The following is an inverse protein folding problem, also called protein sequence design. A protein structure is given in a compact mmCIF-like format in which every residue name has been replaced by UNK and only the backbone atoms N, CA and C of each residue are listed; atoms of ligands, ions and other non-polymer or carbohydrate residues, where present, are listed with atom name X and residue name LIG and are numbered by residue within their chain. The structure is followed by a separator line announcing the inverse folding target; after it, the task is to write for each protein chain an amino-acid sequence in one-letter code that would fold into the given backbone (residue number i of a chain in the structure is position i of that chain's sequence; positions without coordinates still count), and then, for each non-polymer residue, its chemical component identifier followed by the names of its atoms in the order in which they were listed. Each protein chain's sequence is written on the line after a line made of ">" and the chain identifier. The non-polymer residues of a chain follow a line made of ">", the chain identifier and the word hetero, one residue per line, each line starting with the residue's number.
data_IF_568592437977
#
_entry.id   IF_568592437977
#
_cell.length_a   1.000
_cell.length_b   1.000
_cell.length_c   1.000
_cell.angle_alpha   90.00
_cell.angle_beta   90.00
_cell.angle_gamma   90.00
#
_symmetry.space_group_name_H-M   'P 1'
#
loop_
_entity.id
_entity.type
_entity.pdbx_description
1 polymer ?
#
# COMPACT_ATOMS: atom_id res chain seq x y z
N UNK A 1 20.25 -25.64 -18.85
CA UNK A 1 19.14 -24.20 -18.66
C UNK A 1 19.86 -23.44 -19.52
N UNK A 2 18.96 -22.53 -20.17
CA UNK A 2 18.76 -21.44 -21.49
C UNK A 2 18.18 -20.17 -20.18
N UNK A 3 18.70 -19.22 -20.24
CA UNK A 3 18.25 -17.82 -19.69
C UNK A 3 18.08 -17.06 -21.12
N UNK A 4 15.95 -16.90 -21.14
CA UNK A 4 15.28 -15.86 -21.87
C UNK A 4 15.04 -14.67 -21.01
N UNK A 5 15.42 -13.78 -21.23
CA UNK A 5 14.60 -12.42 -20.58
C UNK A 5 13.44 -12.00 -21.43
N UNK A 6 13.38 -12.51 -22.91
CA UNK A 6 12.33 -12.71 -23.37
C UNK A 6 11.29 -13.31 -23.29
N UNK A 7 11.19 -14.13 -22.28
CA UNK A 7 10.44 -15.04 -22.23
C UNK A 7 9.60 -14.65 -20.89
N UNK A 8 8.20 -14.38 -20.87
CA UNK A 8 7.33 -14.38 -19.66
C UNK A 8 7.46 -15.53 -18.67
N UNK A 9 7.88 -16.82 -18.78
CA UNK A 9 7.35 -17.76 -17.98
C UNK A 9 8.69 -18.75 -17.88
N UNK A 10 8.95 -19.78 -17.19
CA UNK A 10 9.69 -20.71 -17.38
C UNK A 10 9.39 -21.54 -17.62
N UNK A 11 9.98 -22.49 -18.29
CA UNK A 11 9.57 -23.59 -19.06
C UNK A 11 10.40 -25.00 -18.53
N UNK A 12 9.93 -26.39 -18.48
CA UNK A 12 10.83 -27.55 -18.52
C UNK A 12 10.22 -28.24 -20.01
N UNK A 13 11.46 -29.00 -20.53
CA UNK A 13 11.17 -30.03 -21.19
C UNK A 13 10.81 -31.11 -20.84
N UNK A 14 10.88 -31.46 -20.13
CA UNK A 14 10.72 -33.10 -19.19
C UNK A 14 9.04 -32.45 -18.38
N UNK A 15 8.50 -34.09 -18.21
CA UNK A 15 7.31 -33.86 -17.38
C UNK A 15 8.27 -33.89 -16.00
N UNK A 16 7.74 -33.61 -15.13
CA UNK A 16 8.46 -33.81 -13.72
C UNK A 16 7.17 -34.69 -13.14
N UNK A 17 8.00 -35.53 -12.23
CA UNK A 17 7.63 -36.82 -11.01
C UNK A 17 6.26 -36.50 -10.50
N UNK A 18 5.99 -35.40 -10.16
CA UNK A 18 4.47 -35.06 -9.47
C UNK A 18 3.43 -34.16 -10.50
N UNK A 19 3.53 -34.25 -11.84
CA UNK A 19 2.87 -34.14 -13.27
C UNK A 19 1.82 -35.11 -13.11
N UNK A 20 0.19 -34.63 -13.02
CA UNK A 20 -0.65 -34.95 -13.19
C UNK A 20 -1.93 -34.32 -12.83
N UNK A 21 -1.91 -33.10 -11.73
CA UNK A 21 -3.03 -32.72 -11.06
C UNK A 21 -3.05 -31.15 -11.03
N UNK A 22 -2.63 -30.72 -11.97
CA UNK A 22 -3.24 -29.27 -12.35
C UNK A 22 -4.04 -28.65 -13.27
N UNK A 23 -5.31 -28.17 -13.39
CA UNK A 23 -6.03 -27.65 -14.07
C UNK A 23 -5.46 -26.52 -14.90
N UNK A 24 -4.69 -25.60 -14.97
CA UNK A 24 -3.76 -24.49 -14.54
C UNK A 24 -3.23 -24.63 -16.11
N UNK A 25 -3.35 -23.81 -17.18
CA UNK A 25 -2.45 -23.61 -18.25
C UNK A 25 -2.89 -22.36 -18.54
N UNK A 26 -1.59 -21.94 -19.37
CA UNK A 26 -1.49 -20.51 -19.66
C UNK A 26 -1.02 -20.17 -21.52
N UNK A 27 -1.17 -19.33 -21.85
CA UNK A 27 -1.62 -19.05 -23.39
C UNK A 27 0.12 -18.94 -23.22
N UNK A 28 0.90 -18.90 -24.34
CA UNK A 28 2.25 -18.96 -24.64
C UNK A 28 2.25 -18.33 -26.17
N UNK A 29 2.81 -17.87 -26.35
CA UNK A 29 3.14 -17.70 -28.13
C UNK A 29 4.60 -17.78 -28.51
N UNK A 30 4.64 -18.59 -29.12
CA UNK A 30 6.12 -18.78 -29.62
C UNK A 30 7.03 -18.01 -30.34
N UNK A 31 7.81 -18.25 -31.13
CA UNK A 31 8.42 -17.23 -32.23
C UNK A 31 8.12 -17.15 -33.08
N UNK A 32 7.38 -17.96 -33.72
CA UNK A 32 6.99 -17.86 -35.26
C UNK A 32 5.29 -17.80 -34.95
N UNK A 33 4.64 -16.95 -33.51
CA UNK A 33 3.75 -16.05 -33.72
C UNK A 33 2.65 -16.94 -33.35
N UNK A 34 2.75 -18.27 -33.52
CA UNK A 34 1.41 -18.85 -32.62
C UNK A 34 1.09 -19.42 -31.26
N UNK A 35 0.20 -18.80 -30.76
CA UNK A 35 -0.47 -19.27 -29.79
C UNK A 35 -0.56 -20.47 -29.33
N UNK A 36 -0.07 -21.45 -28.21
CA UNK A 36 0.11 -22.68 -27.74
C UNK A 36 -0.73 -22.73 -26.26
N UNK A 37 -1.65 -23.61 -25.69
CA UNK A 37 -1.99 -23.76 -25.04
C UNK A 37 -1.05 -24.68 -24.11
N UNK A 38 -0.40 -24.09 -23.47
CA UNK A 38 0.07 -25.46 -22.26
C UNK A 38 0.13 -25.37 -20.89
N UNK A 39 0.67 -26.79 -20.07
CA UNK A 39 -0.06 -26.94 -19.00
C UNK A 39 1.37 -26.37 -17.88
N UNK A 40 0.91 -25.61 -17.03
CA UNK A 40 1.23 -25.32 -15.51
C UNK A 40 1.14 -26.53 -14.51
N UNK A 41 2.95 -26.47 -14.22
CA UNK A 41 3.14 -27.86 -13.04
C UNK A 41 2.83 -27.19 -11.83
N UNK A 42 2.18 -27.77 -10.52
CA UNK A 42 2.36 -27.84 -9.15
C UNK A 42 4.15 -27.04 -8.85
N UNK A 43 3.97 -26.03 -7.54
CA UNK A 43 5.26 -25.97 -7.71
C UNK A 43 6.18 -27.07 -7.24
N UNK A 44 7.31 -26.64 -7.61
CA UNK A 44 8.44 -27.74 -7.43
C UNK A 44 9.10 -26.91 -6.93
N UNK A 45 9.91 -27.60 -5.67
CA UNK A 45 10.81 -26.95 -5.08
C UNK A 45 12.23 -27.13 -5.87
N UNK A 46 12.86 -25.77 -6.44
CA UNK A 46 13.88 -25.92 -7.16
C UNK A 46 15.16 -25.03 -6.32
N UNK A 47 16.48 -25.62 -6.92
CA UNK A 47 17.54 -25.29 -6.77
C UNK A 47 18.37 -24.16 -7.78
N UNK A 48 18.47 -23.26 -7.68
CA UNK A 48 19.02 -22.31 -8.47
C UNK A 48 20.43 -21.88 -7.86
N UNK A 49 21.61 -22.13 -8.51
CA UNK A 49 22.83 -21.80 -7.41
C UNK A 49 22.76 -22.13 -5.75
N UNK A 50 22.85 -21.48 -5.05
CA UNK A 50 22.64 -21.24 -3.51
C UNK A 50 21.44 -21.02 -3.03
N UNK A 51 20.26 -20.40 -4.39
CA UNK A 51 18.97 -20.51 -3.75
C UNK A 51 17.99 -21.51 -4.08
N UNK A 52 17.45 -21.62 -3.41
CA UNK A 52 16.71 -22.81 -2.58
C UNK A 52 14.88 -22.14 -2.98
N UNK A 53 13.94 -22.32 -3.72
CA UNK A 53 12.74 -21.95 -3.97
C UNK A 53 11.58 -22.80 -4.32
N UNK A 54 10.31 -22.63 -4.04
CA UNK A 54 9.15 -23.52 -4.89
C UNK A 54 8.50 -22.27 -6.24
N UNK A 55 8.76 -22.57 -7.17
CA UNK A 55 8.51 -22.40 -8.49
C UNK A 55 7.34 -23.58 -9.14
N UNK A 56 6.78 -22.61 -9.89
CA UNK A 56 6.17 -23.65 -10.98
C UNK A 56 6.37 -23.28 -12.49
N UNK A 57 6.23 -24.24 -13.19
CA UNK A 57 6.90 -24.16 -14.43
C UNK A 57 6.04 -24.58 -15.25
N UNK A 58 6.04 -23.80 -16.59
CA UNK A 58 5.28 -24.30 -17.70
C UNK A 58 5.92 -25.16 -18.52
N UNK A 59 5.23 -26.43 -18.54
CA UNK A 59 5.50 -27.56 -19.35
C UNK A 59 5.48 -27.64 -20.62
N UNK A 60 6.73 -27.73 -21.53
CA UNK A 60 6.73 -28.18 -23.14
C UNK A 60 7.40 -28.68 -23.54
N UNK A 61 6.71 -29.96 -24.12
CA UNK A 61 7.89 -30.82 -24.72
C UNK A 61 8.46 -30.40 -25.41
N UNK A 62 7.92 -29.14 -26.94
CA UNK A 62 8.52 -28.98 -27.91
C UNK A 62 10.01 -27.57 -27.71
N UNK A 63 9.99 -27.56 -26.34
CA UNK A 63 11.18 -27.00 -25.56
C UNK A 63 12.57 -27.83 -25.98
N UNK A 64 13.59 -27.42 -26.16
CA UNK A 64 14.72 -28.28 -26.22
C UNK A 64 15.50 -28.08 -24.63
N UNK A 65 15.16 -26.90 -24.01
CA UNK A 65 16.21 -27.37 -22.69
C UNK A 65 15.13 -26.29 -21.35
N UNK A 66 15.89 -26.93 -20.60
CA UNK A 66 14.86 -25.51 -19.34
C UNK A 66 15.46 -24.14 -19.13
N UNK A 67 14.00 -23.83 -19.64
CA UNK A 67 14.25 -22.26 -20.05
C UNK A 67 13.78 -21.21 -18.58
N UNK A 68 14.95 -20.29 -17.98
CA UNK A 68 14.72 -19.18 -16.71
C UNK A 68 13.91 -18.12 -17.40
N UNK A 69 12.72 -17.77 -17.02
CA UNK A 69 11.96 -17.07 -17.77
C UNK A 69 11.97 -15.49 -16.78
N UNK A 70 11.22 -14.32 -16.93
CA UNK A 70 11.36 -13.41 -16.40
C UNK A 70 10.74 -13.70 -14.67
N UNK A 71 9.70 -14.64 -14.94
CA UNK A 71 9.24 -14.98 -13.47
C UNK A 71 10.21 -15.67 -12.55
N UNK A 72 10.79 -16.56 -12.99
CA UNK A 72 11.67 -17.12 -12.22
C UNK A 72 13.17 -16.37 -11.49
N UNK A 73 13.46 -15.37 -12.53
CA UNK A 73 14.49 -14.09 -12.59
C UNK A 73 13.58 -13.21 -11.68
N UNK A 74 12.67 -12.86 -11.85
CA UNK A 74 12.31 -11.64 -10.98
C UNK A 74 12.32 -12.33 -8.84
N UNK A 75 11.62 -13.41 -9.02
CA UNK A 75 11.99 -14.38 -7.78
C UNK A 75 12.97 -14.44 -7.23
N UNK A 76 14.03 -14.82 -8.26
CA UNK A 76 15.38 -14.90 -7.33
C UNK A 76 16.40 -13.68 -7.53
N UNK A 77 15.42 -12.26 -7.55
CA UNK A 77 16.18 -10.70 -7.38
C UNK A 77 17.50 -10.82 -8.78
N UNK A 78 18.10 -11.60 -9.59
CA UNK A 78 18.46 -11.52 -10.94
C UNK A 78 18.78 -10.53 -11.46
N UNK A 79 20.11 -9.98 -11.33
CA UNK A 79 21.19 -9.27 -12.18
C UNK A 79 21.36 -9.53 -12.96
N UNK A 80 20.99 -9.10 -14.15
CA UNK A 80 22.06 -9.45 -15.65
C UNK A 80 22.91 -7.86 -15.91
N UNK A 81 24.13 -8.24 -16.59
CA UNK A 81 25.21 -7.40 -17.18
C UNK A 81 25.84 -7.82 -18.34
N UNK A 82 26.38 -7.02 -19.11
CA UNK A 82 27.68 -7.67 -19.98
C UNK A 82 28.48 -6.91 -19.77
N UNK A 83 29.49 -7.60 -19.74
CA UNK A 83 31.01 -8.03 -19.03
C UNK A 83 31.78 -8.29 -20.35
N UNK A 84 32.43 -8.09 -21.04
CA UNK A 84 33.81 -8.43 -22.23
C UNK A 84 32.98 -9.30 -23.12
N UNK A 85 32.19 -8.94 -23.51
CA UNK A 85 31.18 -9.43 -24.97
C UNK A 85 30.34 -10.63 -23.99
N UNK A 86 30.35 -10.67 -22.51
CA UNK A 86 29.57 -12.19 -22.34
C UNK A 86 28.72 -11.20 -21.15
N UNK A 87 26.97 -12.40 -21.56
CA UNK A 87 26.16 -12.13 -19.99
C UNK A 87 26.59 -12.14 -19.02
N UNK A 88 26.65 -11.92 -17.73
CA UNK A 88 26.49 -12.56 -16.84
C UNK A 88 25.53 -12.26 -15.88
N UNK A 89 25.35 -13.16 -15.14
CA UNK A 89 24.08 -12.97 -14.49
C UNK A 89 24.39 -13.56 -12.98
N UNK A 90 24.33 -12.35 -11.87
CA UNK A 90 24.22 -12.16 -10.59
C UNK A 90 23.36 -12.96 -10.16
N UNK A 91 23.68 -13.35 -9.04
CA UNK A 91 22.53 -13.90 -8.23
C UNK A 91 22.61 -13.09 -6.56
N UNK A 92 21.86 -12.64 -5.86
CA UNK A 92 22.33 -12.18 -4.51
C UNK A 92 23.10 -12.73 -3.95
N UNK A 93 24.03 -12.73 -3.42
CA UNK A 93 24.64 -13.36 -2.24
C UNK A 93 23.83 -13.68 -1.07
N UNK A 94 23.60 -14.62 -0.52
CA UNK A 94 22.80 -15.22 0.58
C UNK A 94 23.96 -14.14 1.67
N UNK A 95 23.74 -13.56 1.82
CA UNK A 95 24.32 -12.95 3.23
C UNK A 95 23.46 -13.77 4.34
N UNK A 96 24.24 -14.45 5.43
CA UNK A 96 23.94 -15.02 6.64
C UNK A 96 23.79 -13.63 7.42
N UNK A 97 22.82 -12.94 7.44
CA UNK A 97 21.89 -12.16 8.25
C UNK A 97 21.46 -13.09 8.69
N UNK A 98 21.69 -13.29 10.24
CA UNK A 98 20.97 -13.97 11.03
C UNK A 98 19.86 -13.82 11.65
N UNK A 99 18.83 -13.24 10.98
CA UNK A 99 17.88 -12.78 10.96
C UNK A 99 16.53 -14.14 10.06
N UNK A 100 16.84 -15.20 10.82
CA UNK A 100 15.10 -15.69 10.63
C UNK A 100 14.47 -15.31 11.11
N UNK A 101 13.69 -14.60 10.22
CA UNK A 101 12.04 -14.79 10.36
C UNK A 101 11.78 -15.72 9.98
N UNK A 102 11.65 -17.24 11.81
CA UNK A 102 10.79 -18.12 11.63
C UNK A 102 9.27 -17.32 11.37
N UNK A 103 8.78 -18.20 10.58
CA UNK A 103 7.55 -18.42 10.14
C UNK A 103 7.43 -19.71 11.17
N UNK A 104 6.55 -19.27 12.23
CA UNK A 104 6.03 -19.93 13.41
C UNK A 104 5.01 -20.93 12.86
N UNK A 105 5.72 -22.16 13.04
CA UNK A 105 4.76 -22.80 12.03
C UNK A 105 3.10 -22.92 12.55
N UNK A 106 2.18 -22.57 11.96
CA UNK A 106 0.47 -22.46 12.42
C UNK A 106 0.27 -23.93 13.08
N UNK A 107 0.36 -23.84 14.59
CA UNK A 107 0.01 -24.71 15.40
C UNK A 107 -0.53 -23.65 16.46
N UNK A 108 -1.25 -22.74 15.74
CA UNK A 108 -2.79 -22.04 16.70
C UNK A 108 -3.70 -23.60 16.12
N UNK A 109 -4.28 -24.05 16.99
CA UNK A 109 -5.19 -24.71 17.01
C UNK A 109 -6.49 -23.68 16.34
N UNK A 110 -7.01 -23.88 15.12
CA UNK A 110 -7.77 -23.04 13.97
C UNK A 110 -8.69 -22.86 15.37
N UNK A 111 -8.91 -22.10 15.93
CA UNK A 111 -10.10 -21.14 16.42
C UNK A 111 -10.79 -20.21 15.91
N UNK A 112 -11.99 -20.88 15.09
CA UNK A 112 -13.07 -20.35 14.83
C UNK A 112 -12.68 -18.54 15.48
N UNK A 113 -12.85 -17.17 14.08
CA UNK A 113 -12.88 -16.13 14.57
C UNK A 113 -13.72 -15.83 15.04
N UNK A 114 -14.92 -16.24 15.22
CA UNK A 114 -16.42 -16.07 15.67
C UNK A 114 -16.63 -16.01 16.89
N UNK A 115 -16.06 -17.03 17.94
CA UNK A 115 -16.08 -17.17 18.88
C UNK A 115 -15.42 -16.00 20.24
N UNK A 116 -14.33 -15.25 19.78
CA UNK A 116 -13.60 -14.32 20.10
C UNK A 116 -14.24 -12.78 20.18
N UNK A 117 -14.94 -12.50 19.18
CA UNK A 117 -15.78 -11.30 18.56
C UNK A 117 -16.66 -10.99 19.54
N UNK A 118 -17.68 -12.19 20.52
CA UNK A 118 -18.35 -11.90 21.31
C UNK A 118 -18.07 -11.13 22.00
N UNK A 119 -18.90 -9.50 22.71
CA UNK A 119 -17.94 -9.00 23.54
C UNK A 119 -17.07 -7.80 22.99
N UNK A 120 -17.09 -7.40 21.65
CA UNK A 120 -16.45 -6.03 21.30
C UNK A 120 -17.52 -5.41 20.71
N UNK A 121 -17.42 -4.16 21.27
CA UNK A 121 -18.93 -3.24 20.92
C UNK A 121 -18.74 -2.93 19.80
N UNK A 122 -19.94 -3.12 19.31
CA UNK A 122 -20.10 -3.45 17.36
C UNK A 122 -19.45 -1.84 16.96
N UNK A 123 -19.97 -0.86 17.80
CA UNK A 123 -19.87 0.54 17.25
C UNK A 123 -18.51 1.36 17.45
N UNK A 124 -17.15 0.20 17.06
CA UNK A 124 -16.25 0.39 17.17
C UNK A 124 -15.52 0.40 15.88
N UNK A 125 -16.33 -0.65 14.96
CA UNK A 125 -16.17 -1.18 14.22
C UNK A 125 -16.39 -0.10 12.83
N UNK A 126 -15.84 0.48 11.84
CA UNK A 126 -16.24 1.36 10.70
C UNK A 126 -17.31 0.70 9.81
N UNK A 127 -18.25 1.47 10.07
CA UNK A 127 -19.35 1.31 9.52
C UNK A 127 -19.70 1.78 8.17
N UNK A 128 -18.90 2.94 7.55
CA UNK A 128 -18.87 4.05 6.51
C UNK A 128 -19.44 5.52 7.47
N UNK A 129 -19.84 5.51 8.37
CA UNK A 129 -19.78 6.77 9.70
C UNK A 129 -18.50 7.51 9.25
N UNK A 130 -17.98 8.63 8.98
CA UNK A 130 -16.90 9.46 9.12
C UNK A 130 -16.58 9.62 10.61
N UNK A 131 -15.51 9.07 10.98
CA UNK A 131 -14.73 9.08 12.59
C UNK A 131 -14.47 10.59 13.11
N UNK A 132 -13.84 10.60 14.16
CA UNK A 132 -14.04 12.49 14.54
C UNK A 132 -13.28 12.13 15.66
N UNK A 133 -11.88 12.48 15.86
CA UNK A 133 -11.45 12.49 17.02
C UNK A 133 -11.26 13.72 18.03
N UNK A 134 -12.53 13.07 19.14
CA UNK A 134 -13.04 14.11 20.30
C UNK A 134 -11.81 14.98 21.01
N UNK A 135 -10.70 14.62 21.23
CA UNK A 135 -9.87 14.80 22.49
C UNK A 135 -8.92 16.09 21.58
N UNK A 136 -9.10 15.70 19.70
CA UNK A 136 -7.55 16.40 19.04
C UNK A 136 -8.56 18.21 18.85
N UNK A 137 -7.66 18.88 19.02
CA UNK A 137 -8.17 20.22 18.87
C UNK A 137 -7.91 20.65 17.54
N UNK A 138 -8.35 21.37 16.35
CA UNK A 138 -8.20 21.82 15.30
C UNK A 138 -6.81 22.01 15.15
N UNK A 139 -6.00 21.17 13.91
CA UNK A 139 -4.51 21.24 13.63
C UNK A 139 -4.06 22.66 12.77
N UNK A 140 -3.29 23.47 13.36
CA UNK A 140 -2.84 24.88 12.25
C UNK A 140 -1.55 24.44 11.87
N UNK A 141 -1.63 24.55 10.53
CA UNK A 141 -0.54 24.12 9.53
C UNK A 141 0.10 25.39 9.18
N UNK A 142 1.56 25.58 9.28
CA UNK A 142 1.85 27.30 8.98
C UNK A 142 3.36 26.44 8.03
N UNK A 143 3.15 27.63 7.31
CA UNK A 143 4.31 27.91 5.95
C UNK A 143 5.28 28.29 6.61
N UNK A 144 6.72 27.86 5.76
CA UNK A 144 7.98 29.11 5.66
C UNK A 144 7.84 30.32 5.51
N UNK A 145 8.30 30.97 6.51
CA UNK A 145 8.40 32.18 5.91
C UNK A 145 8.63 32.95 4.96
N UNK A 146 8.32 33.81 4.48
CA UNK A 146 7.86 34.48 2.80
C UNK A 146 7.70 33.87 1.70
N UNK A 147 7.01 32.25 2.41
CA UNK A 147 6.00 31.79 1.18
C UNK A 147 4.84 32.02 0.73
N UNK A 148 4.59 32.49 -0.51
CA UNK A 148 3.85 32.77 -1.15
C UNK A 148 2.20 31.50 -1.71
N UNK A 149 1.58 31.74 -1.74
CA UNK A 149 0.21 30.66 -2.37
C UNK A 149 0.79 29.89 -3.44
N UNK A 150 0.55 28.07 -3.33
CA UNK A 150 0.73 27.37 -4.30
C UNK A 150 -0.23 27.50 -5.27
N UNK A 151 0.20 27.41 -6.63
CA UNK A 151 -1.23 27.42 -7.62
C UNK A 151 -0.70 26.76 -8.64
N UNK A 152 -1.12 25.67 -8.55
CA UNK A 152 -1.01 24.57 -9.43
C UNK A 152 -2.26 23.98 -9.96
N UNK A 153 -2.24 24.71 -11.60
CA UNK A 153 -3.08 24.41 -12.48
C UNK A 153 -3.82 22.41 -12.34
N UNK A 154 -5.04 22.25 -12.47
CA UNK A 154 -5.66 20.62 -12.33
C UNK A 154 -5.44 20.37 -13.67
N UNK A 155 -4.84 19.09 -13.55
CA UNK A 155 -4.13 17.63 -14.49
C UNK A 155 -5.56 17.55 -15.09
N UNK A 156 -5.49 17.56 -16.01
CA UNK A 156 -6.70 16.81 -17.27
C UNK A 156 -6.98 15.41 -16.76
N UNK A 157 -8.40 15.48 -16.23
CA UNK A 157 -8.79 13.98 -15.86
C UNK A 157 -9.56 13.23 -16.44
N UNK A 158 -9.10 11.87 -17.18
CA UNK A 158 -10.39 11.15 -17.92
C UNK A 158 -11.54 11.00 -17.60
N UNK A 159 -12.61 10.37 -18.83
CA UNK A 159 -13.90 10.35 -18.25
C UNK A 159 -13.84 9.71 -17.07
N UNK A 160 -13.33 8.01 -17.16
CA UNK A 160 -14.04 7.72 -15.99
C UNK A 160 -12.94 7.83 -14.70
N UNK A 161 -12.06 8.47 -14.67
CA UNK A 161 -12.09 9.19 -13.30
C UNK A 161 -12.68 10.10 -13.14
N UNK A 162 -13.68 11.13 -13.78
CA UNK A 162 -14.26 12.04 -13.46
C UNK A 162 -14.94 11.24 -12.83
N UNK A 163 -15.61 10.27 -13.44
CA UNK A 163 -16.77 9.39 -13.32
C UNK A 163 -16.87 9.14 -11.73
N UNK A 164 -15.42 8.12 -11.77
CA UNK A 164 -15.26 7.85 -10.20
C UNK A 164 -14.96 8.73 -8.85
N UNK A 165 -14.28 9.98 -9.38
CA UNK A 165 -14.20 10.90 -8.27
C UNK A 165 -15.45 11.37 -7.97
N UNK A 166 -16.19 11.52 -8.94
CA UNK A 166 -17.58 12.35 -8.43
C UNK A 166 -18.30 11.58 -7.36
N UNK A 167 -18.60 10.47 -7.31
CA UNK A 167 -19.45 9.08 -6.31
C UNK A 167 -18.53 9.38 -4.87
N UNK A 168 -17.04 9.15 -4.93
CA UNK A 168 -16.18 9.59 -4.13
C UNK A 168 -16.42 11.10 -3.14
N UNK A 169 -16.19 12.40 -4.15
CA UNK A 169 -16.42 13.68 -3.79
C UNK A 169 -17.86 14.11 -3.37
N UNK A 170 -19.18 13.36 -3.86
CA UNK A 170 -20.41 13.61 -3.08
C UNK A 170 -20.29 12.96 -1.68
N UNK A 171 -19.82 12.07 -1.70
CA UNK A 171 -19.62 11.30 -0.56
C UNK A 171 -18.61 11.73 1.01
N UNK A 172 -17.84 12.55 0.41
CA UNK A 172 -16.78 13.62 1.24
C UNK A 172 -17.62 14.58 1.45
N UNK A 173 -18.30 14.57 0.66
CA UNK A 173 -18.98 16.59 0.76
C UNK A 173 -20.29 16.36 2.22
N UNK A 174 -21.22 15.25 1.62
CA UNK A 174 -21.91 15.25 2.93
C UNK A 174 -21.62 14.56 4.24
N UNK A 175 -19.92 14.19 4.19
CA UNK A 175 -19.48 14.30 5.50
C UNK A 175 -18.82 15.67 5.96
N UNK A 176 -19.07 16.41 5.10
CA UNK A 176 -18.25 18.00 5.52
C UNK A 176 -16.83 17.99 5.37
N UNK A 177 -16.45 17.13 4.86
CA UNK A 177 -14.44 16.87 4.63
C UNK A 177 -14.14 18.20 3.79
N UNK A 178 -14.48 17.55 2.26
CA UNK A 178 -14.26 18.95 1.63
C UNK A 178 -15.43 20.40 1.48
N UNK A 179 -14.92 21.59 1.46
CA UNK A 179 -16.42 22.05 1.56
C UNK A 179 -15.72 23.15 -0.08
N UNK A 180 -16.74 23.48 -0.65
CA UNK A 180 -16.25 24.76 -1.29
C UNK A 180 -16.20 26.13 -0.86
N UNK A 181 -15.23 26.48 -1.48
CA UNK A 181 -14.41 28.10 -1.03
C UNK A 181 -13.71 28.43 -1.57
N UNK A 182 -13.08 29.86 -1.81
CA UNK A 182 -12.31 30.30 -2.58
C UNK A 182 -11.14 30.40 -1.64
N UNK A 183 -9.67 29.91 -2.68
CA UNK A 183 -8.76 29.62 -1.70
C UNK A 183 -7.89 29.98 -2.74
N UNK A 184 -6.65 31.21 -2.28
CA UNK A 184 -5.06 31.78 -3.22
C UNK A 184 -4.92 30.60 -3.28
N UNK A 185 -4.69 29.33 -2.67
CA UNK A 185 -4.04 27.79 -3.30
C UNK A 185 -4.77 27.23 -4.32
N UNK A 186 -4.26 26.60 -5.03
CA UNK A 186 -4.52 25.01 -5.96
C UNK A 186 -3.18 24.07 -5.74
N UNK A 187 -4.18 22.81 -5.80
CA UNK A 187 -3.12 21.58 -6.06
C UNK A 187 -3.90 20.42 -7.04
N UNK A 188 -3.57 20.20 -8.04
CA UNK A 188 -4.00 18.94 -8.24
C UNK A 188 -4.12 17.69 -7.83
N UNK A 189 -5.67 17.74 -8.31
CA UNK A 189 -6.16 15.69 -7.96
C UNK A 189 -6.03 14.83 -9.21
N UNK A 190 -5.73 13.41 -8.91
CA UNK A 190 -5.95 12.63 -9.30
C UNK A 190 -6.86 11.62 -9.34
N UNK A 191 -7.41 10.75 -10.31
CA UNK A 191 -7.89 9.71 -10.32
C UNK A 191 -7.70 8.34 -10.00
N UNK A 192 -6.94 7.47 -9.37
CA UNK A 192 -6.06 6.25 -9.38
C UNK A 192 -7.03 5.56 -8.85
N UNK A 193 -7.36 4.42 -9.94
CA UNK A 193 -8.10 3.40 -9.83
C UNK A 193 -7.78 1.98 -8.84
N UNK A 194 -8.26 1.37 -8.15
CA UNK A 194 -8.21 0.66 -7.15
C UNK A 194 -7.62 -0.53 -7.68
N UNK A 195 -7.29 -1.77 -7.12
CA UNK A 195 -7.12 -3.16 -7.83
C UNK A 195 -8.25 -3.84 -8.05
N UNK A 196 -9.53 -3.47 -7.84
CA UNK A 196 -10.92 -3.65 -7.81
C UNK A 196 -11.13 -3.31 -9.86
N UNK A 197 -10.79 -2.27 -10.23
CA UNK A 197 -10.33 -1.74 -11.65
C UNK A 197 -11.69 -1.09 -11.93
N UNK A 198 -12.86 -0.97 -10.56
CA UNK A 198 -13.85 -0.57 -10.72
C UNK A 198 -14.36 0.56 -10.24
N UNK A 199 -13.59 1.06 -8.62
CA UNK A 199 -13.57 1.89 -7.75
C UNK A 199 -11.80 2.96 -8.08
N UNK A 200 -12.02 4.58 -7.68
CA UNK A 200 -10.87 5.28 -7.76
C UNK A 200 -10.47 5.93 -6.20
N UNK A 201 -9.50 5.92 -6.41
CA UNK A 201 -8.82 6.74 -5.24
C UNK A 201 -8.45 8.33 -5.49
N UNK A 202 -9.06 9.35 -4.70
CA UNK A 202 -8.80 10.96 -4.75
C UNK A 202 -7.06 10.94 -4.10
N UNK A 203 -6.75 11.42 -4.86
CA UNK A 203 -5.34 11.39 -4.74
C UNK A 203 -5.08 12.89 -5.23
N UNK A 204 -4.46 13.67 -3.83
CA UNK A 204 -4.03 15.10 -4.50
C UNK A 204 -2.95 15.09 -4.30
N UNK A 205 -2.30 15.90 -5.17
CA UNK A 205 -0.85 15.91 -5.45
C UNK A 205 -0.22 17.17 -4.32
N UNK A 206 0.14 16.73 -3.43
CA UNK A 206 0.67 17.91 -2.04
C UNK A 206 1.74 17.99 -2.30
N UNK A 207 3.25 17.67 -3.45
CA UNK A 207 4.37 18.50 -3.48
C UNK A 207 4.93 19.46 -3.14
N UNK A 208 4.19 20.29 -4.20
CA UNK A 208 3.84 21.87 -3.80
C UNK A 208 4.13 22.07 -2.78
N UNK A 209 2.74 22.03 -2.07
CA UNK A 209 2.61 22.29 -0.79
C UNK A 209 3.55 21.57 0.46
N UNK A 210 3.68 20.61 0.45
CA UNK A 210 4.86 20.19 1.49
C UNK A 210 6.32 20.38 1.33
N UNK A 211 6.60 21.24 0.39
CA UNK A 211 7.97 21.93 0.09
C UNK A 211 7.86 23.13 0.94
N UNK A 212 6.70 24.01 0.94
CA UNK A 212 6.74 25.09 1.64
C UNK A 212 6.39 25.07 3.14
N UNK A 213 5.78 24.10 3.57
CA UNK A 213 4.91 23.84 4.73
C UNK A 213 5.92 23.98 5.64
N UNK A 214 6.07 24.64 6.94
CA UNK A 214 7.61 24.36 8.21
C UNK A 214 6.70 23.34 8.30
N UNK A 215 7.23 22.32 8.88
CA UNK A 215 7.42 20.75 8.98
C UNK A 215 8.26 20.27 10.51
N UNK A 216 7.85 20.03 11.11
CA UNK A 216 8.55 19.67 12.48
C UNK A 216 9.31 17.89 11.94
N UNK A 217 10.80 17.69 12.72
CA UNK A 217 11.18 16.62 12.44
C UNK A 217 10.11 15.43 12.10
N UNK A 218 9.12 14.65 11.76
CA UNK A 218 8.83 13.72 12.21
C UNK A 218 9.56 12.30 13.21
N UNK A 219 8.68 12.16 14.39
CA UNK A 219 9.30 11.49 15.12
C UNK A 219 8.55 10.10 15.27
N UNK A 220 8.49 9.47 13.56
CA UNK A 220 7.66 8.29 14.26
C UNK A 220 8.95 7.10 14.12
N UNK A 221 8.69 6.16 14.98
CA UNK A 221 9.81 5.34 15.08
C UNK A 221 9.41 4.40 13.86
N UNK A 222 10.43 4.19 13.22
CA UNK A 222 11.18 2.62 12.35
C UNK A 222 10.32 1.72 12.86
N UNK A 223 9.39 1.13 12.00
CA UNK A 223 8.88 -0.43 12.07
C UNK A 223 9.80 -1.62 12.84
N UNK A 224 10.65 -2.17 12.32
CA UNK A 224 11.76 -2.60 12.84
C UNK A 224 12.12 -1.95 14.82
N UNK A 225 12.26 -0.90 15.11
CA UNK A 225 12.65 -0.55 16.36
C UNK A 225 11.57 -0.09 17.08
N UNK A 226 9.91 -0.45 16.62
CA UNK A 226 8.70 -0.84 17.51
C UNK A 226 8.62 -2.13 18.06
N UNK A 227 9.11 -3.25 16.77
CA UNK A 227 9.07 -4.38 16.44
C UNK A 227 9.87 -5.24 18.24
N UNK A 228 11.08 -4.43 18.61
CA UNK A 228 12.54 -4.73 19.30
C UNK A 228 11.42 -4.35 20.96
N UNK A 229 10.38 -3.92 20.82
CA UNK A 229 9.05 -3.81 21.66
C UNK A 229 8.34 -4.65 22.49
N UNK A 230 8.34 -5.73 21.55
CA UNK A 230 7.28 -6.54 22.04
C UNK A 230 8.60 -7.91 22.66
N UNK A 231 7.76 -8.39 23.89
CA UNK A 231 8.21 -9.70 24.95
C UNK A 231 8.18 -10.69 23.77
N UNK A 232 9.44 -11.15 24.49
CA UNK A 232 9.68 -12.77 23.61
C UNK A 232 9.04 -13.56 23.93
N UNK A 233 8.38 -13.84 25.22
CA UNK A 233 7.39 -14.80 25.65
C UNK A 233 5.97 -14.62 25.04
N UNK A 234 5.64 -12.74 24.49
CA UNK A 234 4.29 -13.11 24.03
C UNK A 234 3.97 -13.63 23.22
N UNK A 235 2.80 -14.72 23.15
CA UNK A 235 1.96 -15.38 22.30
C UNK A 235 0.81 -15.32 21.73
N UNK A 236 0.12 -13.99 22.15
CA UNK A 236 -1.18 -13.50 21.69
C UNK A 236 -1.07 -11.86 20.97
N UNK A 237 -1.30 -11.99 19.72
CA UNK A 237 -1.28 -10.42 18.71
C UNK A 237 -2.76 -10.09 18.61
N UNK A 238 -2.38 -8.82 18.48
CA UNK A 238 -4.15 -8.37 17.88
C UNK A 238 -3.76 -7.57 17.30
N UNK A 239 -3.75 -6.91 15.95
CA UNK A 239 -3.63 -6.28 14.98
C UNK A 239 -4.82 -5.22 14.65
N UNK A 240 -4.56 -3.65 15.03
CA UNK A 240 -5.79 -3.24 14.51
C UNK A 240 -5.56 -2.18 13.35
N UNK A 241 -5.96 -1.66 11.98
CA UNK A 241 -5.96 -0.61 11.21
C UNK A 241 -7.19 0.02 11.35
N UNK A 242 -6.71 1.22 11.71
CA UNK A 242 -7.61 2.47 11.78
C UNK A 242 -8.08 2.86 10.37
N UNK A 243 -9.18 2.81 9.97
CA UNK A 243 -9.65 3.09 8.44
C UNK A 243 -9.83 5.20 8.74
N UNK A 244 -9.35 5.29 7.44
CA UNK A 244 -9.87 6.73 7.04
C UNK A 244 -8.95 8.13 8.44
N UNK A 245 -8.34 7.21 8.96
CA UNK A 245 -7.26 7.86 10.88
C UNK A 245 -6.99 9.31 9.87
N UNK A 246 -6.61 9.67 9.13
CA UNK A 246 -5.88 11.18 8.86
C UNK A 246 -7.59 11.75 9.11
N UNK A 247 -8.54 11.46 8.42
CA UNK A 247 -9.90 12.48 7.83
C UNK A 247 -10.34 12.60 9.80
N UNK A 248 -10.32 11.60 10.40
CA UNK A 248 -10.17 12.10 11.99
C UNK A 248 -10.09 13.45 12.49
N UNK A 249 -8.84 14.29 12.44
CA UNK A 249 -8.19 14.99 12.36
C UNK A 249 -8.82 16.12 11.83
N UNK A 250 -9.35 17.16 12.49
CA UNK A 250 -9.66 18.37 11.85
C UNK A 250 -8.61 19.65 11.45
N UNK A 251 -8.68 20.22 10.44
CA UNK A 251 -7.89 21.21 10.41
C UNK A 251 -8.88 22.80 10.81
N UNK A 252 -7.85 23.87 11.53
CA UNK A 252 -7.98 24.97 11.79
C UNK A 252 -8.68 25.75 9.91
N UNK A 253 -9.61 27.00 10.06
CA UNK A 253 -10.15 27.04 9.03
C UNK A 253 -9.12 28.09 7.88
N UNK A 254 -7.91 28.56 8.45
CA UNK A 254 -6.64 28.72 7.65
C UNK A 254 -6.10 28.09 7.39
N UNK A 255 -5.93 26.86 7.57
CA UNK A 255 -5.30 25.60 7.00
C UNK A 255 -5.63 24.97 5.89
N UNK A 256 -6.69 25.07 6.24
CA UNK A 256 -7.85 24.19 4.78
C UNK A 256 -7.80 24.96 3.64
N UNK A 257 -7.36 26.16 3.88
CA UNK A 257 -7.10 26.99 2.26
C UNK A 257 -6.22 26.29 1.58
N UNK A 258 -4.99 25.59 2.50
CA UNK A 258 -3.50 25.54 1.97
C UNK A 258 -3.64 23.98 0.85
N UNK A 259 -4.87 23.59 1.48
CA UNK A 259 -4.96 22.19 0.69
C UNK A 259 -5.94 22.04 -0.01
N UNK A 260 -6.44 23.25 -0.75
CA UNK A 260 -7.81 23.88 -1.70
C UNK A 260 -7.61 22.99 -3.23
N UNK A 261 -8.11 22.08 -3.47
CA UNK A 261 -7.71 21.27 -5.27
C UNK A 261 -9.44 22.11 -5.77
N UNK A 262 -9.32 22.25 -7.42
CA UNK A 262 -10.46 22.33 -8.25
C UNK A 262 -11.13 21.08 -9.28
N UNK A 263 -12.35 20.83 -8.70
CA UNK A 263 -13.42 20.11 -8.99
C UNK A 263 -14.18 20.49 -9.86
N UNK A 264 -14.72 19.59 -11.00
CA UNK A 264 -15.23 20.06 -12.06
C UNK A 264 -16.39 18.56 -12.25
N UNK A 265 -17.13 18.69 -12.23
CA UNK A 265 -18.80 17.73 -11.74
C UNK A 265 -18.88 17.80 -13.59
N UNK A 266 -18.82 16.12 -13.56
CA UNK A 266 -18.95 15.63 -15.42
C UNK A 266 -19.99 15.35 -16.00
N UNK A 267 -21.22 15.86 -15.00
CA UNK A 267 -22.72 15.86 -15.55
C UNK A 267 -23.46 17.61 -15.44
N UNK A 268 -22.91 18.22 -14.82
CA UNK A 268 -23.28 19.71 -14.43
C UNK A 268 -22.47 20.38 -14.97
N UNK A 269 -21.06 20.13 -14.98
CA UNK A 269 -20.07 21.03 -15.45
C UNK A 269 -20.04 22.21 -14.83
N UNK A 270 -20.22 22.35 -13.57
CA UNK A 270 -20.17 22.78 -12.46
C UNK A 270 -18.62 22.82 -11.86
N UNK A 271 -17.92 24.16 -12.21
CA UNK A 271 -16.20 24.02 -11.62
C UNK A 271 -16.13 25.05 -10.40
N UNK A 272 -15.79 24.38 -9.63
CA UNK A 272 -16.06 24.72 -8.22
C UNK A 272 -14.18 24.43 -7.35
N UNK A 273 -13.87 24.85 -6.20
CA UNK A 273 -13.01 24.95 -5.54
C UNK A 273 -13.22 24.39 -4.23
N UNK A 274 -12.52 23.14 -3.94
CA UNK A 274 -12.48 22.34 -2.72
C UNK A 274 -11.69 22.40 -1.90
N UNK A 275 -11.78 22.60 -0.41
CA UNK A 275 -11.06 22.83 0.56
C UNK A 275 -11.06 21.48 1.68
N UNK A 276 -10.43 20.88 2.30
CA UNK A 276 -10.22 19.49 3.37
C UNK A 276 -10.72 20.67 4.69
N UNK A 277 -11.61 19.95 5.38
CA UNK A 277 -11.73 20.73 6.68
C UNK A 277 -10.89 19.46 7.74
N UNK A 278 -10.20 18.59 6.94
CA UNK A 278 -9.92 17.52 7.82
C UNK A 278 -8.41 17.00 6.90
N UNK A 279 -7.72 16.39 8.10
CA UNK A 279 -6.09 16.37 7.66
C UNK A 279 -6.06 15.77 6.48
N UNK A 280 -5.71 15.97 4.73
CA UNK A 280 -5.46 15.23 3.69
C UNK A 280 -4.71 14.28 3.78
N UNK A 281 -4.79 13.11 2.97
CA UNK A 281 -3.66 12.17 3.08
C UNK A 281 -2.80 12.87 1.47
N UNK A 282 -0.97 12.52 1.78
CA UNK A 282 -0.17 12.98 0.99
C UNK A 282 0.01 13.86 2.02
N UNK A 283 -0.48 14.73 2.61
CA UNK A 283 0.17 15.65 3.30
C UNK A 283 1.59 15.55 4.32
N UNK A 284 2.60 15.55 4.15
CA UNK A 284 4.04 14.79 4.49
C UNK A 284 3.84 14.76 5.82
N UNK A 285 3.44 15.98 7.10
CA UNK A 285 3.37 16.11 8.68
C UNK A 285 1.85 15.09 8.88
N UNK A 286 1.37 15.09 8.15
CA UNK A 286 0.03 14.26 8.62
C UNK A 286 0.51 12.51 9.53
N UNK A 287 1.00 11.80 9.12
CA UNK A 287 1.61 10.61 9.55
C UNK A 287 2.18 11.38 11.19
N UNK A 288 2.64 12.37 11.56
CA UNK A 288 3.69 12.60 12.99
C UNK A 288 2.26 13.14 13.57
N UNK A 289 1.23 14.31 13.31
CA UNK A 289 0.51 15.10 13.59
C UNK A 289 -0.70 13.66 14.01
N UNK A 290 -1.07 12.80 13.27
CA UNK A 290 -2.15 11.92 13.80
C UNK A 290 -1.70 10.99 15.17
N UNK A 291 -0.16 10.59 14.76
CA UNK A 291 0.75 9.69 15.24
C UNK A 291 1.16 10.37 17.20
N UNK A 292 1.37 11.44 16.89
CA UNK A 292 1.03 12.31 18.11
C UNK A 292 -0.49 12.62 19.23
N UNK A 293 -1.27 12.72 18.27
CA UNK A 293 -2.73 12.77 18.71
C UNK A 293 -3.31 11.07 19.54
N UNK A 294 -3.31 10.54 18.39
CA UNK A 294 -2.84 8.69 18.85
C UNK A 294 -2.74 8.33 19.74
N UNK A 295 -1.03 8.65 20.44
CA UNK A 295 -0.29 8.47 21.39
C UNK A 295 -1.03 9.13 22.73
N UNK A 296 -1.17 10.49 22.41
CA UNK A 296 -2.08 10.80 23.36
C UNK A 296 -3.05 10.38 24.05
N UNK A 297 -4.23 10.20 23.13
CA UNK A 297 -5.37 9.63 23.43
C UNK A 297 -5.37 8.31 24.05
N UNK A 298 -4.20 7.58 23.48
CA UNK A 298 -3.99 6.11 24.19
C UNK A 298 -3.04 5.91 25.38
N UNK A 299 -2.63 7.52 25.56
CA UNK A 299 -1.30 6.88 27.08
C UNK A 299 -2.06 6.79 28.10
N UNK A 300 -3.48 7.20 28.83
CA UNK A 300 -4.11 6.94 29.80
C UNK A 300 -4.57 5.67 29.80
N UNK A 301 -4.72 4.93 28.50
CA UNK A 301 -5.09 3.68 28.54
C UNK A 301 -4.04 2.09 28.44
N UNK A 302 -2.72 2.80 28.37
CA UNK A 302 -1.48 2.54 28.47
C UNK A 302 -0.92 2.36 30.04
N UNK A 303 -1.06 3.57 30.19
CA UNK A 303 -0.96 3.56 32.13
C UNK A 303 -2.09 2.36 32.88
N UNK A 304 -3.12 2.54 32.78
CA UNK A 304 -3.99 1.32 32.98
C UNK A 304 -4.01 0.35 32.98
N UNK A 305 -3.13 -0.11 31.71
CA UNK A 305 -3.16 -1.93 31.47
C UNK A 305 -1.62 -2.09 31.14
N UNK A 306 -0.81 -2.18 32.32
CA UNK A 306 0.68 -2.52 32.15
C UNK A 306 0.91 -3.70 31.96
N UNK A 307 -0.28 -4.23 31.96
CA UNK A 307 0.27 -6.32 31.67
C UNK A 307 0.35 -6.07 29.83
N UNK A 308 -0.29 -5.32 29.65
CA UNK A 308 -0.47 -5.30 28.29
C UNK A 308 0.87 -4.34 27.08
N UNK A 309 1.10 -4.94 25.71
CA UNK A 309 2.76 -4.09 25.51
C UNK A 309 1.42 -3.87 24.13
N UNK A 310 1.46 -1.99 24.16
CA UNK A 310 0.45 -1.57 23.04
C UNK A 310 1.41 -0.59 22.09
N UNK A 311 1.63 -0.85 21.12
CA UNK A 311 2.61 -0.76 20.04
C UNK A 311 1.45 0.07 19.04
N UNK A 312 2.29 1.30 18.61
CA UNK A 312 1.26 2.09 17.42
C UNK A 312 2.15 2.66 16.40
N UNK A 313 2.31 2.06 15.16
CA UNK A 313 2.82 2.70 14.01
C UNK A 313 1.65 3.53 13.22
N UNK A 314 2.22 4.56 13.46
CA UNK A 314 0.91 5.26 12.46
C UNK A 314 -0.61 5.23 12.87
N UNK A 315 -1.26 4.34 11.74
CA UNK A 315 -2.86 3.94 11.97
C UNK A 315 -2.95 2.86 12.36
N UNK A 316 -1.61 1.88 12.32
CA UNK A 316 -1.54 0.41 13.08
C UNK A 316 -1.25 0.24 14.38
N UNK A 317 -2.22 -0.74 15.01
CA UNK A 317 -2.03 -0.97 16.08
C UNK A 317 -1.83 -2.47 16.37
N UNK A 318 -0.86 -2.93 17.38
CA UNK A 318 -0.35 -3.78 17.73
C UNK A 318 -0.07 -4.15 19.35
#
# INVERSE_FOLDING_TARGET
>A
VLLDTGSTFSMIPEKPPCAGTSEQHVLVEGIEGMQTRLPVCKPLLTKVGDHLLEHSFVYSPSCPVALLGRDLLTKLQAEIFFRDDQMVVQLPVKQSSNYQMALLEDRCPAVSPEDHMTGVDPSVWADGTPARAKFVSPVRIVLKDGEGPVRVKQYPLSRAARAGLKQLIEKYKKYGWPVEGSSPYNTPILGVPKADGVSYRLVQDLRAVNKKVLSDHPVVPNPHTILTQVPGEAKIFSVLDLKDAFFSIPLRQESQKLFAFEWEDPDTFHKAQLMWTVLPQGFIAAPHIFGLALQKDLGEWKVSHPAVTLLQYVDDIL
#
